data_IF_540837584296
#
_entry.id   IF_540837584296
#
_cell.length_a   1.000
_cell.length_b   1.000
_cell.length_c   1.000
_cell.angle_alpha   90.00
_cell.angle_beta   90.00
_cell.angle_gamma   90.00
#
_symmetry.space_group_name_H-M   'P 1'
#
loop_
_entity.id
_entity.type
_entity.pdbx_description
1 polymer ?
#
# COMPACT_ATOMS: atom_id res chain seq x y z
N UNK A 1 -0.31 -17.50 -10.19
CA UNK A 1 0.51 -17.12 -10.72
C UNK A 1 0.23 -15.92 -11.69
N UNK A 2 -0.50 -16.27 -12.61
CA UNK A 2 -1.37 -15.00 -13.39
C UNK A 2 -1.95 -14.05 -12.85
N UNK A 3 -3.30 -14.62 -11.76
CA UNK A 3 -4.07 -14.30 -10.84
C UNK A 3 -3.28 -12.61 -9.39
N UNK A 4 -1.64 -13.49 -9.18
CA UNK A 4 -1.30 -12.97 -7.91
C UNK A 4 -0.64 -11.57 -8.78
N UNK A 5 -0.05 -11.75 -9.97
CA UNK A 5 0.52 -10.42 -11.19
C UNK A 5 0.03 -9.27 -11.04
N UNK A 6 -1.79 -10.28 -11.39
CA UNK A 6 -2.54 -8.67 -11.82
C UNK A 6 -2.61 -8.62 -10.54
N UNK A 7 -3.15 -9.24 -9.38
CA UNK A 7 -3.82 -8.41 -8.06
C UNK A 7 -2.50 -7.13 -7.40
N UNK A 8 -1.55 -7.77 -7.85
CA UNK A 8 -0.62 -7.54 -7.06
C UNK A 8 -0.48 -5.69 -7.83
N UNK A 9 -0.46 -5.48 -9.26
CA UNK A 9 -0.43 -4.39 -9.96
C UNK A 9 -1.86 -3.89 -9.77
N UNK A 10 -2.72 -4.34 -9.26
CA UNK A 10 -4.11 -3.49 -8.68
C UNK A 10 -4.26 -3.26 -7.42
N UNK A 11 -3.47 -3.43 -6.48
CA UNK A 11 -3.29 -3.06 -5.19
C UNK A 11 -2.16 -2.00 -5.40
N UNK A 12 -1.10 -2.12 -6.22
CA UNK A 12 0.07 -0.57 -6.51
C UNK A 12 -0.35 -0.01 -7.21
N UNK A 13 -1.43 0.10 -7.75
CA UNK A 13 -2.41 1.52 -8.25
C UNK A 13 -3.17 1.82 -7.33
N UNK A 14 -3.90 1.02 -6.70
CA UNK A 14 -5.03 1.66 -5.61
C UNK A 14 -4.06 1.99 -4.51
N UNK A 15 -2.91 1.72 -4.11
CA UNK A 15 -2.06 2.24 -3.32
C UNK A 15 -1.88 4.15 -3.64
N UNK A 16 -1.05 4.07 -5.12
CA UNK A 16 -1.19 5.57 -5.53
C UNK A 16 -2.41 6.56 -5.35
N UNK A 17 -3.19 5.73 -5.25
CA UNK A 17 -4.12 6.95 -5.18
C UNK A 17 -4.70 7.30 -3.33
N UNK A 18 -4.31 8.51 -2.88
CA UNK A 18 -4.55 8.60 -2.07
C UNK A 18 -5.93 9.93 -1.91
N UNK A 19 -6.78 9.75 -0.53
CA UNK A 19 -8.21 10.08 -0.44
C UNK A 19 -7.88 10.79 1.13
N UNK A 20 -8.27 12.39 0.75
CA UNK A 20 -7.95 13.40 2.05
C UNK A 20 -9.11 12.75 3.20
N UNK A 21 -8.67 12.85 4.25
CA UNK A 21 -9.69 12.56 5.65
C UNK A 21 -10.18 13.52 5.80
N UNK A 22 -11.27 14.03 5.98
CA UNK A 22 -11.91 15.80 6.24
C UNK A 22 -11.38 15.89 7.34
N UNK A 23 -11.76 15.56 8.76
CA UNK A 23 -11.49 15.81 9.79
C UNK A 23 -10.04 16.26 10.30
N UNK A 24 -9.01 15.83 10.04
CA UNK A 24 -7.31 15.71 10.10
C UNK A 24 -7.19 16.40 9.28
N UNK A 25 -7.84 16.64 8.08
CA UNK A 25 -6.72 17.13 6.52
C UNK A 25 -5.66 16.26 6.24
N UNK A 26 -5.38 15.02 6.67
CA UNK A 26 -4.59 14.27 6.13
C UNK A 26 -5.29 13.56 5.08
N UNK A 27 -3.74 12.51 4.71
CA UNK A 27 -4.51 12.05 3.26
C UNK A 27 -4.49 10.30 4.10
N UNK A 28 -5.00 9.26 3.41
CA UNK A 28 -4.16 8.30 3.19
C UNK A 28 -4.86 6.85 1.88
N UNK A 29 -4.31 6.05 1.59
CA UNK A 29 -4.14 5.67 1.05
C UNK A 29 -4.92 3.56 1.36
N UNK A 30 -5.38 2.70 0.45
CA UNK A 30 -5.68 1.55 0.53
C UNK A 30 -4.17 1.08 1.07
N UNK A 31 -4.16 0.42 1.84
CA UNK A 31 -3.28 -0.82 2.50
C UNK A 31 -3.59 -2.04 1.46
N UNK A 32 -4.60 -2.58 1.09
CA UNK A 32 -4.48 -3.59 0.17
C UNK A 32 -4.58 -5.37 0.67
N UNK A 33 -3.95 -5.60 1.87
CA UNK A 33 -3.67 -6.93 2.12
C UNK A 33 -5.03 -7.27 2.44
N UNK A 34 -5.70 -7.03 3.14
CA UNK A 34 -7.21 -7.88 3.09
C UNK A 34 -7.92 -8.39 1.90
N UNK A 35 -7.48 -7.18 0.58
CA UNK A 35 -8.04 -7.73 -0.91
C UNK A 35 -7.28 -8.80 -1.33
N UNK A 36 -5.84 -8.92 -1.46
CA UNK A 36 -4.85 -10.03 -1.09
C UNK A 36 -5.10 -10.75 -0.90
N UNK A 37 -5.38 -11.67 0.50
CA UNK A 37 -5.56 -12.90 1.88
C UNK A 37 -6.92 -12.86 1.31
N UNK A 38 -7.86 -12.72 0.48
CA UNK A 38 -9.21 -13.19 0.48
C UNK A 38 -9.32 -13.87 -1.00
N UNK A 39 -8.30 -13.07 -1.81
CA UNK A 39 -8.44 -13.59 -3.38
C UNK A 39 -7.38 -14.65 -3.40
N UNK A 40 -5.82 -14.30 -2.75
CA UNK A 40 -4.93 -15.59 -2.99
C UNK A 40 -4.74 -16.35 -1.85
N UNK A 41 -5.09 -16.27 -0.96
CA UNK A 41 -4.66 -17.02 0.70
C UNK A 41 -3.70 -16.27 1.06
N UNK A 42 -2.97 -16.51 2.69
CA UNK A 42 -2.48 -15.78 2.82
C UNK A 42 -1.09 -15.88 2.51
N UNK A 43 -0.39 -17.06 2.42
CA UNK A 43 0.68 -16.94 2.07
C UNK A 43 1.34 -16.07 0.57
N UNK A 44 0.15 -16.36 -0.28
CA UNK A 44 0.41 -15.86 -1.93
C UNK A 44 0.40 -14.44 -1.72
N UNK A 45 -1.13 -14.04 -0.51
CA UNK A 45 -0.93 -12.64 -0.50
C UNK A 45 0.21 -11.67 0.19
N UNK A 46 0.99 -12.73 1.00
CA UNK A 46 2.01 -12.01 1.97
C UNK A 46 3.55 -11.37 0.96
N UNK A 47 3.80 -12.78 0.12
CA UNK A 47 4.44 -12.39 -0.70
C UNK A 47 4.18 -11.84 -2.23
N UNK A 48 3.18 -11.41 -2.18
CA UNK A 48 2.72 -10.34 -3.22
C UNK A 48 2.77 -8.86 -3.04
N UNK A 49 2.47 -8.94 -1.27
CA UNK A 49 2.68 -7.36 -0.83
C UNK A 49 4.10 -7.47 -0.84
N UNK A 50 4.89 -8.09 0.02
CA UNK A 50 6.34 -7.94 0.22
C UNK A 50 6.64 -7.62 -1.52
N UNK A 51 6.37 -8.56 -2.35
CA UNK A 51 6.83 -7.98 -3.60
C UNK A 51 6.69 -6.28 -4.20
N UNK A 52 5.21 -6.09 -4.38
CA UNK A 52 4.85 -4.57 -4.53
C UNK A 52 5.16 -3.42 -3.54
N UNK A 53 5.78 -3.84 -2.29
CA UNK A 53 6.49 -2.93 -1.08
C UNK A 53 8.01 -2.88 -1.89
N UNK A 54 8.72 -3.74 -1.78
CA UNK A 54 9.57 -3.79 -2.56
C UNK A 54 9.96 -3.02 -3.91
N UNK A 55 9.36 -3.06 -4.60
CA UNK A 55 8.92 -1.95 -5.86
C UNK A 55 8.73 -0.41 -5.29
N UNK A 56 7.82 -0.48 -4.54
CA UNK A 56 7.77 1.12 -4.37
C UNK A 56 9.26 1.86 -3.48
N UNK A 57 9.53 1.02 -2.65
CA UNK A 57 10.61 1.51 -2.17
C UNK A 57 12.38 1.54 -3.01
N UNK A 58 11.98 0.64 -3.57
CA UNK A 58 13.49 0.81 -4.52
C UNK A 58 12.99 1.53 -5.83
N UNK A 59 11.89 1.63 -6.55
CA UNK A 59 11.75 2.64 -7.87
C UNK A 59 11.06 3.95 -7.59
N UNK A 60 10.92 4.04 -6.85
CA UNK A 60 9.49 5.16 -6.58
C UNK A 60 9.94 5.91 -4.84
N UNK A 61 11.00 5.52 -4.55
CA UNK A 61 11.22 5.98 -3.05
C UNK A 61 10.11 6.69 -2.04
N UNK A 62 9.28 5.08 -2.01
CA UNK A 62 8.07 5.52 -1.67
C UNK A 62 8.17 4.09 -0.35
N UNK A 63 8.58 4.96 0.96
CA UNK A 63 8.61 3.77 1.97
C UNK A 63 10.60 3.95 2.29
N UNK A 64 11.44 3.73 2.98
CA UNK A 64 12.70 3.62 3.06
C UNK A 64 13.34 2.01 3.35
N UNK A 65 14.37 1.73 2.84
CA UNK A 65 14.47 -0.03 2.13
C UNK A 65 14.77 -0.04 3.29
N UNK A 66 15.28 0.41 5.02
CA UNK A 66 15.64 0.06 5.80
C UNK A 66 14.03 -0.12 6.61
N UNK A 67 13.22 0.47 6.08
CA UNK A 67 11.73 0.54 7.11
C UNK A 67 11.25 -0.91 6.11
N UNK A 68 11.93 -1.16 5.17
CA UNK A 68 10.92 -2.33 3.93
C UNK A 68 10.22 -3.19 4.58
N UNK A 69 11.17 -3.88 5.85
CA UNK A 69 10.66 -5.21 6.71
C UNK A 69 9.57 -4.64 7.45
N UNK A 70 9.68 -3.11 8.36
CA UNK A 70 8.68 -3.32 9.13
C UNK A 70 6.92 -2.69 8.35
N UNK A 71 7.23 -2.21 7.13
CA UNK A 71 6.13 -1.93 6.31
C UNK A 71 5.55 -3.43 5.46
N UNK A 72 6.58 -4.25 5.44
CA UNK A 72 6.17 -5.92 5.06
C UNK A 72 5.31 -5.92 6.36
N UNK A 73 5.85 -6.14 7.18
CA UNK A 73 5.27 -6.83 8.38
C UNK A 73 3.64 -5.98 8.85
N UNK A 74 3.65 -4.53 8.96
CA UNK A 74 2.78 -3.89 9.38
C UNK A 74 1.85 -4.31 8.29
N UNK A 75 1.66 -3.78 6.73
CA UNK A 75 0.71 -4.04 5.61
C UNK A 75 0.25 -5.48 5.19
N UNK A 76 1.90 -6.47 5.52
CA UNK A 76 1.43 -7.71 4.74
C UNK A 76 0.90 -8.64 6.18
N UNK A 77 2.30 -8.84 7.20
CA UNK A 77 1.44 -9.38 8.26
C UNK A 77 0.59 -9.61 8.82
N UNK A 78 -0.11 -8.55 9.38
CA UNK A 78 -1.50 -8.76 10.29
C UNK A 78 -2.08 -9.06 9.50
N UNK A 79 -2.56 -7.98 7.49
CA UNK A 79 -3.73 -8.48 7.45
C UNK A 79 -3.92 -9.62 6.57
N UNK A 80 -2.67 -10.57 6.26
CA UNK A 80 -2.38 -11.88 5.45
C UNK A 80 -2.75 -13.47 6.62
N UNK A 81 -2.11 -12.85 8.15
CA UNK A 81 -1.87 -13.82 9.09
C UNK A 81 -2.35 -13.83 10.02
N UNK A 82 -3.12 -12.49 10.52
CA UNK A 82 -3.74 -11.98 11.58
C UNK A 82 -5.14 -11.82 11.50
N UNK A 83 -5.81 -11.08 10.64
CA UNK A 83 -6.73 -10.35 9.96
C UNK A 83 -7.64 -11.34 9.34
N UNK A 84 -6.90 -12.16 8.24
CA UNK A 84 -8.45 -12.44 7.48
C UNK A 84 -8.12 -14.29 7.88
N UNK A 85 -6.91 -15.26 8.69
CA UNK A 85 -7.56 -16.58 9.24
C UNK A 85 -8.23 -16.35 10.20
N UNK A 86 -8.55 -15.44 11.22
CA UNK A 86 -9.04 -15.37 12.66
C UNK A 86 -10.26 -14.21 12.51
N UNK A 87 -10.30 -13.40 11.83
CA UNK A 87 -11.60 -12.75 11.43
C UNK A 87 -12.48 -12.51 10.31
N UNK A 88 -11.64 -12.11 9.09
CA UNK A 88 -12.36 -12.83 7.51
C UNK A 88 -13.22 -14.22 7.76
N UNK A 89 -12.12 -14.68 7.69
CA UNK A 89 -12.75 -16.37 7.82
C UNK A 89 -13.98 -16.94 9.07
N UNK A 90 -13.96 -15.82 9.98
CA UNK A 90 -14.67 -16.18 11.11
C UNK A 90 -15.87 -15.58 10.94
N UNK A 91 -15.99 -14.71 10.05
CA UNK A 91 -17.32 -13.54 10.26
C UNK A 91 -17.92 -14.43 8.25
N UNK A 92 -17.54 -14.31 7.81
CA UNK A 92 -17.45 -14.70 6.67
C UNK A 92 -18.13 -16.36 5.99
N UNK A 93 -17.92 -16.69 7.04
CA UNK A 93 -18.04 -18.30 6.76
C UNK A 93 -18.27 -19.16 5.93
N UNK A 94 -18.70 -19.99 6.00
CA UNK A 94 -19.12 -21.37 4.64
C UNK A 94 -19.47 -21.03 3.81
N UNK A 95 -20.91 -19.72 3.58
CA UNK A 95 -21.97 -19.42 3.18
C UNK A 95 -21.40 -18.02 2.68
N UNK A 96 -20.95 -17.71 1.79
CA UNK A 96 -20.29 -15.69 1.38
C UNK A 96 -22.06 -15.60 1.21
N UNK A 97 -22.52 -14.48 1.73
CA UNK A 97 -23.49 -13.65 1.27
C UNK A 97 -22.96 -12.50 1.12
N UNK A 98 -23.68 -11.59 0.06
CA UNK A 98 -23.32 -9.99 0.32
C UNK A 98 -23.27 -9.19 1.34
N UNK A 99 -24.13 -9.70 2.35
CA UNK A 99 -23.98 -9.14 3.95
C UNK A 99 -22.65 -9.25 4.78
N UNK A 100 -22.27 -10.90 4.70
CA UNK A 100 -21.41 -11.44 5.46
C UNK A 100 -19.86 -10.84 5.11
N UNK A 101 -19.51 -10.95 3.54
CA UNK A 101 -18.62 -10.58 2.72
C UNK A 101 -18.40 -8.72 3.18
N UNK A 102 -19.31 -8.03 3.58
CA UNK A 102 -19.25 -6.50 3.81
C UNK A 102 -18.76 -6.60 5.19
N UNK A 103 -19.56 -7.04 6.10
CA UNK A 103 -19.12 -7.37 7.77
C UNK A 103 -17.71 -7.87 7.92
N UNK A 104 -17.78 -9.04 6.91
CA UNK A 104 -16.02 -9.47 7.06
C UNK A 104 -15.06 -8.71 6.57
N UNK A 105 -15.51 -8.07 5.50
CA UNK A 105 -14.47 -6.85 5.47
C UNK A 105 -14.09 -5.83 5.98
N UNK A 106 -15.18 -5.04 6.54
CA UNK A 106 -15.44 -4.04 7.73
C UNK A 106 -14.38 -4.51 8.50
N UNK A 107 -14.76 -5.33 9.04
CA UNK A 107 -14.06 -5.77 10.51
C UNK A 107 -12.68 -6.33 10.71
N UNK A 108 -12.46 -7.15 9.36
CA UNK A 108 -11.37 -7.48 9.30
C UNK A 108 -10.06 -6.39 8.76
N UNK A 109 -10.52 -5.43 7.69
CA UNK A 109 -9.54 -4.25 7.29
C UNK A 109 -9.65 -2.88 8.37
N UNK A 110 -10.53 -2.90 9.05
CA UNK A 110 -10.78 -1.87 10.07
C UNK A 110 -8.92 -2.61 11.11
N UNK A 111 -9.49 -3.87 11.83
CA UNK A 111 -8.34 -4.72 12.51
C UNK A 111 -7.22 -4.73 11.77
N UNK A 112 -6.83 -4.83 10.85
CA UNK A 112 -5.86 -4.97 9.99
C UNK A 112 -4.91 -3.61 9.78
N UNK A 113 -5.54 -2.81 9.76
CA UNK A 113 -4.94 -1.61 9.51
C UNK A 113 -4.42 -0.63 10.97
N UNK A 114 -5.56 -1.19 12.09
CA UNK A 114 -4.61 -0.95 13.57
C UNK A 114 -4.17 -0.86 13.99
N UNK A 115 -3.96 -2.27 13.30
CA UNK A 115 -2.65 -3.52 14.08
C UNK A 115 -1.63 -3.29 13.47
N UNK A 116 -1.60 -2.67 12.22
CA UNK A 116 -0.29 -1.93 11.25
C UNK A 116 0.16 -0.74 11.66
N UNK A 117 -0.70 -0.03 12.19
CA UNK A 117 -0.76 1.62 12.64
C UNK A 117 0.09 1.66 13.44
N UNK A 118 -0.92 0.72 14.62
CA UNK A 118 -0.15 0.39 16.04
C UNK A 118 1.17 -0.15 15.77
N UNK A 119 1.64 -1.12 15.05
CA UNK A 119 3.23 -1.53 14.82
C UNK A 119 3.53 -0.20 14.34
N UNK A 120 3.63 0.05 13.59
CA UNK A 120 4.67 1.61 13.46
C UNK A 120 5.17 2.52 14.56
N UNK A 121 3.79 2.25 15.93
CA UNK A 121 4.13 3.66 16.87
C UNK A 121 5.08 2.31 17.72
N UNK A 122 5.08 1.18 17.76
CA UNK A 122 6.32 0.17 18.42
C UNK A 122 7.09 -0.05 18.19
N UNK A 123 7.46 0.33 16.38
CA UNK A 123 8.76 0.20 16.13
C UNK A 123 9.22 1.43 16.41
N UNK A 124 8.90 2.36 16.06
CA UNK A 124 9.32 4.02 16.31
C UNK A 124 9.38 4.24 17.82
N UNK A 125 8.64 3.24 18.78
CA UNK A 125 8.81 3.82 20.13
C UNK A 125 10.42 2.60 20.56
N UNK A 126 10.63 1.14 20.07
CA UNK A 126 11.50 0.43 20.07
C UNK A 126 12.91 1.02 19.14
N UNK A 127 12.74 1.26 18.43
CA UNK A 127 13.79 2.45 17.21
C UNK A 127 14.68 3.33 18.45
N UNK A 128 13.59 3.65 19.65
CA UNK A 128 14.09 4.87 20.23
C UNK A 128 14.36 6.34 20.05
N UNK A 129 13.28 6.54 18.93
CA UNK A 129 13.20 7.99 18.24
C UNK A 129 12.18 8.51 19.48
N UNK A 130 13.05 9.64 20.51
CA UNK A 130 12.71 10.46 21.53
C UNK A 130 11.34 11.34 20.90
N UNK A 131 11.73 11.83 19.55
CA UNK A 131 10.87 13.10 19.43
C UNK A 131 9.53 12.52 18.69
N UNK A 132 9.36 11.21 18.87
CA UNK A 132 7.91 11.18 19.10
C UNK A 132 7.57 10.07 20.25
N UNK A 133 6.92 10.82 21.39
CA UNK A 133 6.42 10.10 22.27
C UNK A 133 5.06 8.82 21.98
N UNK A 134 5.24 8.11 22.63
CA UNK A 134 4.20 7.04 22.45
C UNK A 134 2.49 7.35 22.49
N UNK A 135 2.97 7.92 23.60
CA UNK A 135 1.05 8.39 24.12
C UNK A 135 0.20 9.85 23.16
N UNK A 136 1.05 10.48 22.85
CA UNK A 136 0.58 11.08 21.64
C UNK A 136 0.30 10.70 19.94
N UNK A 137 1.80 10.02 20.16
CA UNK A 137 1.83 9.33 18.32
C UNK A 137 0.84 8.68 18.44
N UNK A 138 0.62 7.48 19.45
CA UNK A 138 -0.44 6.59 19.50
C UNK A 138 -2.23 7.20 18.85
N UNK A 139 -2.35 8.74 20.01
CA UNK A 139 -3.47 9.26 19.71
C UNK A 139 -3.79 9.93 18.41
N UNK A 140 -3.01 10.34 17.84
CA UNK A 140 -2.89 10.70 15.93
C UNK A 140 -2.98 9.49 15.08
N UNK A 141 -2.03 8.48 15.87
CA UNK A 141 -1.98 7.64 14.30
C UNK A 141 -3.30 6.90 14.23
N UNK A 142 -3.57 6.14 15.45
CA UNK A 142 -5.12 4.88 15.45
C UNK A 142 -6.18 5.99 14.87
N UNK A 143 -6.71 6.69 15.12
CA UNK A 143 -8.37 7.41 14.54
C UNK A 143 -7.95 7.91 13.32
N UNK A 144 -6.70 8.09 12.35
CA UNK A 144 -6.42 8.70 11.19
C UNK A 144 -6.88 7.04 10.45
N UNK A 145 -5.98 6.37 10.77
CA UNK A 145 -6.00 4.99 10.18
C UNK A 145 -7.46 3.96 10.72
N UNK A 146 -8.32 4.76 11.70
CA UNK A 146 -9.42 4.18 11.53
C UNK A 146 -10.40 4.31 10.75
N UNK A 147 -10.69 5.99 10.22
CA UNK A 147 -11.15 6.10 8.77
C UNK A 147 -10.65 5.45 7.77
N UNK A 148 -9.57 5.54 7.13
CA UNK A 148 -8.65 4.49 6.25
C UNK A 148 -9.42 3.28 6.30
N UNK A 149 -8.91 2.34 7.52
CA UNK A 149 -9.69 1.44 7.75
C UNK A 149 -11.24 0.72 7.02
N UNK A 150 -12.06 1.87 7.54
CA UNK A 150 -13.55 1.67 7.28
C UNK A 150 -13.12 2.00 5.59
N UNK A 151 -12.84 3.07 5.19
CA UNK A 151 -12.92 3.45 3.68
C UNK A 151 -12.22 1.83 3.05
N UNK A 152 -11.44 1.36 3.15
CA UNK A 152 -10.67 -0.05 2.78
C UNK A 152 -11.40 -0.78 3.32
N UNK A 153 -12.27 -0.85 4.05
CA UNK A 153 -13.30 -2.26 4.55
C UNK A 153 -14.65 -2.22 3.19
N UNK A 154 -15.01 -0.97 3.19
CA UNK A 154 -15.79 -0.60 2.08
C UNK A 154 -15.88 -1.20 0.63
N UNK A 155 -14.12 -0.90 0.28
CA UNK A 155 -13.33 -0.87 -0.99
C UNK A 155 -13.08 -2.97 -1.48
N UNK A 156 -12.85 -3.59 -0.03
CA UNK A 156 -12.11 -4.77 0.14
C UNK A 156 -13.85 -5.38 -0.26
N UNK A 157 -14.85 -4.73 0.56
CA UNK A 157 -16.51 -5.41 -0.01
C UNK A 157 -16.74 -5.50 -0.96
N UNK A 158 -16.72 -4.25 -1.67
CA UNK A 158 -16.69 -4.13 -3.19
C UNK A 158 -15.95 -5.23 -4.06
N UNK A 159 -14.76 -5.17 -3.94
CA UNK A 159 -13.84 -5.78 -4.86
C UNK A 159 -13.85 -8.01 -4.81
N UNK A 160 -14.55 -8.13 -3.71
CA UNK A 160 -14.78 -8.93 -3.08
C UNK A 160 -15.92 -9.75 -3.51
N UNK A 161 -17.20 -8.96 -3.50
CA UNK A 161 -18.14 -9.21 -4.02
C UNK A 161 -18.11 -9.13 -5.28
N UNK A 162 -17.45 -8.41 -5.90
CA UNK A 162 -17.28 -8.51 -7.53
C UNK A 162 -16.80 -9.68 -8.35
N UNK A 163 -15.60 -9.58 -7.81
CA UNK A 163 -14.89 -11.30 -7.78
C UNK A 163 -15.57 -12.02 -7.63
N UNK A 164 -16.79 -11.88 -6.25
CA UNK A 164 -17.46 -13.59 -6.16
C UNK A 164 -18.61 -13.78 -7.12
N UNK A 165 -19.16 -12.75 -7.37
CA UNK A 165 -20.08 -12.64 -8.43
C UNK A 165 -20.07 -13.39 -9.52
N UNK A 166 -18.51 -13.06 -10.15
CA UNK A 166 -17.86 -13.07 -11.20
C UNK A 166 -17.30 -14.30 -11.59
N UNK A 167 -16.87 -14.99 -10.79
CA UNK A 167 -16.21 -16.25 -9.95
C UNK A 167 -16.02 -16.38 -8.62
N UNK A 168 -17.27 -17.06 -7.98
CA UNK A 168 -17.07 -17.27 -6.49
C UNK A 168 -16.01 -18.53 -6.64
N UNK A 169 -15.33 -19.01 -7.39
CA UNK A 169 -14.42 -20.45 -7.29
C UNK A 169 -13.23 -19.91 -6.86
N UNK A 170 -12.95 -18.70 -7.03
CA UNK A 170 -11.42 -17.40 -6.31
C UNK A 170 -11.73 -17.73 -4.94
N UNK A 171 -12.31 -17.20 -4.11
CA UNK A 171 -12.88 -17.04 -2.78
C UNK A 171 -12.58 -18.72 -2.55
N UNK A 172 -12.87 -19.48 -3.21
CA UNK A 172 -13.20 -21.38 -2.61
C UNK A 172 -11.49 -21.62 -2.34
N UNK A 173 -10.65 -21.51 -3.42
CA UNK A 173 -9.82 -21.47 -4.01
C UNK A 173 -8.81 -21.14 -2.47
N UNK A 174 -9.11 -19.92 -2.80
CA UNK A 174 -8.23 -19.00 -1.78
C UNK A 174 -8.41 -19.45 -0.06
N UNK A 175 -9.42 -19.78 0.43
CA UNK A 175 -9.73 -20.50 1.46
C UNK A 175 -9.34 -22.09 1.48
N UNK A 176 -9.35 -22.88 0.74
CA UNK A 176 -9.04 -24.12 0.66
C UNK A 176 -7.78 -24.56 0.31
N UNK A 177 -7.00 -23.66 -0.03
CA UNK A 177 -5.15 -23.68 -0.48
C UNK A 177 -5.26 -24.42 -1.90
N UNK A 178 -6.63 -24.79 -2.27
CA UNK A 178 -6.25 -26.35 -3.68
C UNK A 178 -5.92 -25.15 -4.72
N UNK A 179 -5.36 -26.11 -6.13
CA UNK A 179 -5.02 -25.59 -6.99
C UNK A 179 -6.16 -24.97 -7.75
N UNK A 180 -6.18 -23.77 -8.78
CA UNK A 180 -7.21 -23.27 -9.49
C UNK A 180 -7.26 -24.42 -10.45
N UNK A 181 -8.70 -25.01 -10.49
CA UNK A 181 -9.18 -25.86 -11.36
C UNK A 181 -9.20 -25.80 -12.71
N UNK A 182 -9.69 -26.12 -13.64
CA UNK A 182 -10.13 -26.13 -14.93
C UNK A 182 -10.31 -24.87 -15.84
N UNK A 183 -11.06 -24.00 -15.17
CA UNK A 183 -11.54 -22.73 -15.47
C UNK A 183 -11.28 -21.60 -15.82
N UNK A 184 -11.10 -21.15 -16.88
CA UNK A 184 -10.65 -19.77 -17.67
C UNK A 184 -11.15 -18.68 -16.52
N UNK A 185 -9.97 -17.84 -16.35
CA UNK A 185 -9.80 -16.75 -15.48
C UNK A 185 -9.52 -15.64 -16.20
N UNK A 186 -9.50 -15.51 -17.55
CA UNK A 186 -9.06 -15.06 -18.62
C UNK A 186 -10.15 -13.16 -18.70
N UNK A 187 -11.33 -13.49 -18.56
CA UNK A 187 -12.21 -12.06 -18.36
C UNK A 187 -11.96 -11.08 -17.24
N UNK A 188 -11.89 -11.99 -15.93
CA UNK A 188 -11.20 -11.34 -14.37
C UNK A 188 -10.15 -10.82 -14.85
N UNK A 189 -8.86 -11.04 -15.38
CA UNK A 189 -7.96 -10.79 -15.58
C UNK A 189 -7.84 -9.53 -16.29
N UNK A 190 -8.44 -9.52 -17.36
CA UNK A 190 -9.19 -8.82 -18.49
C UNK A 190 -9.17 -7.46 -18.09
N UNK A 191 -10.61 -7.80 -17.10
CA UNK A 191 -11.37 -6.56 -16.61
C UNK A 191 -10.32 -5.88 -15.00
N UNK A 192 -9.99 -6.90 -14.40
CA UNK A 192 -9.21 -5.85 -13.35
C UNK A 192 -7.55 -5.19 -13.69
N UNK A 193 -7.05 -5.74 -14.67
CA UNK A 193 -6.14 -5.05 -15.89
C UNK A 193 -6.67 -3.75 -16.32
N UNK A 194 -7.41 -3.83 -16.81
CA UNK A 194 -8.47 -2.73 -17.52
C UNK A 194 -8.35 -1.57 -16.18
N UNK A 195 -9.37 -2.17 -15.22
CA UNK A 195 -9.75 -1.05 -13.99
C UNK A 195 -7.86 -0.80 -13.62
N UNK A 196 -6.67 -1.57 -13.30
CA UNK A 196 -5.30 -1.23 -12.70
C UNK A 196 -4.98 -0.23 -13.94
N UNK A 197 -4.72 -0.06 -15.08
CA UNK A 197 -4.31 0.88 -16.27
C UNK A 197 -5.16 1.90 -15.56
N UNK A 198 -6.45 2.32 -15.64
CA UNK A 198 -7.42 3.56 -15.18
C UNK A 198 -7.19 3.87 -14.04
N UNK A 199 -6.51 3.14 -12.75
CA UNK A 199 -6.41 3.73 -11.62
C UNK A 199 -4.73 4.29 -11.47
N UNK A 200 -4.21 3.67 -11.86
CA UNK A 200 -2.77 4.46 -12.21
C UNK A 200 -2.43 5.37 -13.09
N UNK A 201 -3.09 5.44 -14.20
CA UNK A 201 -3.43 5.94 -14.93
C UNK A 201 -4.01 7.31 -15.34
N UNK A 202 -5.21 7.23 -14.81
CA UNK A 202 -6.07 8.09 -14.27
C UNK A 202 -6.54 8.84 -13.15
N UNK A 203 -6.60 7.76 -12.86
CA UNK A 203 -7.24 8.18 -10.72
C UNK A 203 -6.32 8.49 -10.12
N UNK A 204 -4.61 8.51 -10.55
CA UNK A 204 -3.72 8.79 -9.52
C UNK A 204 -4.15 10.80 -9.62
N UNK A 205 -4.38 11.21 -11.04
CA UNK A 205 -4.81 12.66 -11.18
C UNK A 205 -5.57 12.96 -9.75
N UNK A 206 -6.48 12.18 -9.65
CA UNK A 206 -7.20 13.13 -8.25
C UNK A 206 -6.41 12.37 -6.97
N UNK A 207 -5.28 12.04 -6.50
CA UNK A 207 -4.66 11.82 -5.67
C UNK A 207 -4.51 12.78 -4.76
N UNK A 208 -4.97 13.22 -3.38
CA UNK A 208 -4.69 14.08 -2.45
C UNK A 208 -3.30 14.49 -2.23
N UNK A 209 -2.97 15.80 -2.09
CA UNK A 209 -1.59 16.12 -1.80
C UNK A 209 -1.40 16.61 -0.65
N UNK A 210 -2.53 16.25 0.70
CA UNK A 210 -2.26 16.32 1.80
C UNK A 210 -1.24 15.38 2.62
N UNK A 211 -0.50 15.72 3.50
CA UNK A 211 0.56 14.51 4.22
C UNK A 211 -0.27 13.39 4.79
N UNK A 212 0.58 12.33 4.34
CA UNK A 212 -0.35 10.86 4.66
C UNK A 212 -0.32 10.86 6.00
N UNK A 213 -1.47 9.46 6.66
CA UNK A 213 -1.95 9.85 8.13
C UNK A 213 -0.40 9.54 8.97
N UNK A 214 0.72 8.42 8.40
CA UNK A 214 1.99 8.78 9.63
C UNK A 214 2.42 9.95 9.18
N UNK A 215 2.81 10.65 8.49
CA UNK A 215 3.28 11.78 7.85
C UNK A 215 2.81 13.13 8.80
N UNK A 216 1.29 12.87 9.01
CA UNK A 216 0.57 14.19 9.67
C UNK A 216 0.96 13.70 11.22
N UNK A 217 0.68 12.95 11.38
CA UNK A 217 0.26 12.11 12.49
C UNK A 217 2.30 12.40 13.36
N UNK A 218 3.78 12.29 12.52
CA UNK A 218 5.08 12.86 12.67
C UNK A 218 4.76 14.06 13.28
N UNK A 219 4.37 14.88 11.93
CA UNK A 219 4.67 16.26 12.31
C UNK A 219 3.67 17.39 13.48
N UNK A 220 2.33 16.57 13.60
CA UNK A 220 1.52 16.66 15.10
C UNK A 220 1.96 16.52 16.21
N UNK A 221 3.18 15.42 15.90
CA UNK A 221 3.63 14.57 17.52
C UNK A 221 4.97 15.67 17.79
N UNK A 222 5.69 15.85 16.91
CA UNK A 222 7.29 16.20 16.56
C UNK A 222 7.44 17.85 16.54
N UNK A 223 6.68 17.99 15.96
CA UNK A 223 6.35 19.81 15.16
C UNK A 223 7.57 19.47 13.59
N UNK A 224 7.91 18.55 13.84
CA UNK A 224 9.20 18.01 12.35
C UNK A 224 8.42 17.32 11.02
N UNK A 225 8.54 17.92 10.06
CA UNK A 225 8.00 17.17 8.93
C UNK A 225 8.93 15.61 8.61
N UNK A 226 10.35 15.73 8.85
CA UNK A 226 11.22 14.78 8.35
C UNK A 226 12.12 14.68 9.83
N UNK A 227 11.86 13.39 10.28
CA UNK A 227 13.01 13.19 11.75
C UNK A 227 14.51 13.10 10.86
N UNK A 228 15.32 13.64 11.40
CA UNK A 228 16.74 13.27 11.69
C UNK A 228 17.02 12.11 11.52
N UNK A 229 17.71 11.66 9.97
CA UNK A 229 17.94 10.41 10.14
C UNK A 229 19.58 10.04 10.75
N UNK A 230 19.61 9.41 12.14
CA UNK A 230 21.17 8.88 12.60
C UNK A 230 21.93 8.48 11.39
N UNK A 231 23.36 9.22 11.35
CA UNK A 231 24.43 9.80 10.54
C UNK A 231 25.20 8.15 10.91
N UNK A 232 24.42 7.38 10.55
CA UNK A 232 24.73 5.44 10.72
C UNK A 232 24.94 5.24 9.60
N UNK A 233 26.36 4.19 9.38
CA UNK A 233 26.76 4.09 8.21
C UNK A 233 25.97 3.21 7.11
N UNK A 234 24.93 2.59 7.75
CA UNK A 234 24.10 1.52 7.27
C UNK A 234 22.78 2.36 6.93
N UNK A 235 22.18 3.57 7.52
CA UNK A 235 21.44 4.48 6.62
C UNK A 235 21.85 5.33 5.44
N UNK A 236 23.10 5.47 6.07
CA UNK A 236 23.82 6.20 4.37
C UNK A 236 24.02 5.35 2.68
N UNK A 237 24.51 3.72 3.39
CA UNK A 237 24.49 2.87 2.51
C UNK A 237 23.44 2.84 1.67
N UNK A 238 21.77 2.63 2.59
CA UNK A 238 20.75 1.99 2.11
C UNK A 238 20.24 2.68 1.33
N UNK A 239 20.32 4.53 1.72
CA UNK A 239 20.07 5.60 1.44
C UNK A 239 20.62 5.67 -0.07
N UNK A 240 21.62 6.06 -0.02
CA UNK A 240 22.55 5.61 -1.34
C UNK A 240 22.32 4.59 -2.40
N UNK A 241 22.21 3.66 -1.71
CA UNK A 241 21.70 2.18 -2.73
C UNK A 241 19.91 2.95 -3.37
N UNK A 242 19.06 3.45 -2.13
CA UNK A 242 18.10 4.14 -2.86
C UNK A 242 18.01 5.37 -3.80
N UNK A 243 18.67 5.93 -3.76
CA UNK A 243 18.32 7.43 -4.45
C UNK A 243 19.00 7.21 -5.58
N UNK A 244 19.72 6.11 -6.20
CA UNK A 244 20.59 5.29 -7.34
C UNK A 244 19.32 4.53 -8.02
N UNK A 245 18.69 3.92 -7.07
CA UNK A 245 17.70 3.12 -7.86
C UNK A 245 16.18 3.28 -8.32
N UNK A 246 15.82 4.32 -7.55
CA UNK A 246 14.67 5.51 -7.34
C UNK A 246 14.63 6.07 -8.58
N UNK A 247 13.77 6.05 -10.02
CA UNK A 247 14.14 6.75 -10.85
C UNK A 247 13.12 7.27 -10.72
N UNK A 248 11.77 7.13 -10.77
CA UNK A 248 10.68 8.07 -10.18
C UNK A 248 9.97 8.60 -8.72
N UNK A 249 11.37 8.81 -7.93
CA UNK A 249 11.08 9.52 -6.39
C UNK A 249 9.94 10.12 -6.56
N UNK A 250 8.91 9.77 -5.36
CA UNK A 250 7.83 10.12 -5.15
C UNK A 250 6.37 10.46 -5.97
N UNK A 251 6.87 9.00 -7.01
CA UNK A 251 5.88 9.04 -8.35
C UNK A 251 6.01 9.86 -9.43
N UNK A 252 7.45 11.16 -9.38
CA UNK A 252 7.45 11.76 -10.44
C UNK A 252 8.48 11.76 -10.86
N UNK A 253 8.79 12.45 -12.01
CA UNK A 253 10.23 12.43 -12.62
C UNK A 253 11.17 13.28 -11.94
N UNK A 254 12.50 13.48 -11.65
CA UNK A 254 13.16 13.82 -11.36
C UNK A 254 13.24 15.08 -11.50
N UNK A 255 13.55 16.29 -10.30
CA UNK A 255 13.81 17.70 -10.73
C UNK A 255 14.90 17.68 -11.78
N UNK A 256 15.32 18.78 -12.40
CA UNK A 256 15.92 19.15 -13.09
C UNK A 256 17.08 19.97 -12.23
N UNK A 257 18.56 19.81 -12.43
CA UNK A 257 19.47 20.60 -11.40
C UNK A 257 19.20 22.41 -11.67
N UNK A 258 18.68 22.59 -12.65
CA UNK A 258 18.06 23.94 -12.15
C UNK A 258 17.28 24.40 -11.46
N UNK A 259 16.08 23.29 -11.51
CA UNK A 259 15.01 23.15 -10.14
C UNK A 259 15.17 23.07 -9.26
N UNK A 260 16.42 22.22 -8.40
CA UNK A 260 16.62 22.24 -7.08
C UNK A 260 17.94 23.32 -6.58
N UNK A 261 18.42 23.89 -7.40
CA UNK A 261 18.72 25.31 -7.02
C UNK A 261 18.17 26.23 -6.60
N UNK A 262 16.87 26.62 -7.51
CA UNK A 262 15.57 27.18 -6.62
C UNK A 262 14.83 26.79 -5.59
N UNK A 263 15.01 25.87 -5.17
CA UNK A 263 14.58 25.33 -3.94
C UNK A 263 15.38 25.35 -2.79
N UNK A 264 16.88 24.98 -2.93
CA UNK A 264 17.65 25.36 -1.86
C UNK A 264 18.21 26.83 -1.62
N UNK A 265 18.31 27.58 -2.59
CA UNK A 265 18.24 29.26 -2.65
C UNK A 265 17.52 30.44 -1.91
N UNK A 266 16.32 29.73 -1.73
CA UNK A 266 15.32 30.44 -0.74
C UNK A 266 15.74 30.98 0.86
N UNK A 267 16.21 31.90 0.86
CA UNK A 267 16.34 32.67 2.14
C UNK A 267 14.89 32.58 2.99
N UNK A 268 15.10 31.72 4.44
CA UNK A 268 13.76 31.29 5.11
C UNK A 268 13.61 33.16 5.95
N UNK A 269 12.67 33.71 4.90
CA UNK A 269 12.17 34.97 5.11
C UNK A 269 10.69 34.68 4.39
N UNK A 270 9.80 34.51 5.65
CA UNK A 270 8.39 34.69 5.59
C UNK A 270 7.24 33.62 4.84
N UNK A 271 7.28 32.25 5.34
CA UNK A 271 6.37 31.77 4.53
C UNK A 271 4.96 32.27 3.81
N UNK A 272 5.21 32.78 2.54
CA UNK A 272 3.79 32.80 2.19
C UNK A 272 3.41 31.51 1.70
N UNK A 273 2.09 31.45 2.13
CA UNK A 273 1.10 30.09 2.54
C UNK A 273 1.49 29.85 0.60
N UNK A 274 2.10 27.98 1.04
CA UNK A 274 2.01 26.99 -0.11
C UNK A 274 1.30 27.41 -1.33
N UNK A 275 1.38 27.73 -2.11
CA UNK A 275 0.32 27.63 -3.70
C UNK A 275 -0.33 26.59 -3.45
N UNK A 276 -1.61 25.72 -2.92
CA UNK A 276 -2.16 25.11 -2.92
C UNK A 276 -2.47 24.70 -4.63
N UNK A 277 -1.59 23.34 -4.75
CA UNK A 277 -1.84 22.63 -6.09
C UNK A 277 -2.95 22.67 -6.64
N UNK A 278 -3.73 23.05 -7.89
CA UNK A 278 -4.82 22.33 -8.35
C UNK A 278 -5.33 21.43 -8.66
N UNK A 279 -6.55 21.23 -8.03
CA UNK A 279 -7.31 19.57 -7.99
C UNK A 279 -8.24 19.19 -8.98
N UNK A 280 -8.06 18.50 -9.82
CA UNK A 280 -7.10 17.32 -9.78
C UNK A 280 -6.01 17.89 -10.12
N UNK A 281 -4.69 17.41 -9.72
CA UNK A 281 -3.14 17.52 -9.75
C UNK A 281 -2.83 16.41 -11.34
N UNK A 282 -3.16 17.18 -12.68
CA UNK A 282 -2.75 16.15 -13.57
C UNK A 282 -1.50 16.37 -13.67
N UNK A 283 -0.86 15.09 -13.42
CA UNK A 283 0.77 15.06 -14.26
C UNK A 283 1.32 13.75 -15.18
N UNK A 284 1.77 14.24 -16.00
CA UNK A 284 2.23 12.82 -17.01
C UNK A 284 3.58 12.03 -16.21
N UNK A 285 4.08 13.00 -15.05
CA UNK A 285 4.66 11.84 -14.10
C UNK A 285 3.89 10.50 -13.26
N UNK A 286 2.82 10.93 -12.54
CA UNK A 286 2.14 10.40 -12.18
C UNK A 286 0.91 9.19 -12.65
N UNK A 287 1.10 9.75 -13.97
CA UNK A 287 0.68 8.48 -14.69
C UNK A 287 1.46 7.80 -15.45
N UNK A 288 2.71 8.01 -15.54
CA UNK A 288 3.76 6.99 -16.07
C UNK A 288 3.88 5.88 -14.98
N UNK A 289 4.51 6.77 -13.85
CA UNK A 289 4.85 6.24 -12.76
C UNK A 289 3.67 5.24 -12.47
N UNK A 290 2.22 5.52 -12.51
CA UNK A 290 1.31 4.19 -12.19
C UNK A 290 1.32 3.30 -13.07
N UNK A 291 1.37 3.69 -13.81
CA UNK A 291 1.72 2.53 -15.66
C UNK A 291 3.01 1.89 -15.76
N UNK A 292 4.12 2.09 -15.32
CA UNK A 292 5.53 1.77 -14.98
C UNK A 292 5.12 0.60 -14.02
N UNK A 293 4.99 1.16 -12.89
CA UNK A 293 4.70 0.61 -11.49
C UNK A 293 3.89 -0.62 -11.75
N UNK A 294 2.46 -0.44 -11.98
CA UNK A 294 1.71 -1.56 -12.38
C UNK A 294 2.52 -2.93 -13.22
N UNK A 295 3.21 -2.28 -14.03
CA UNK A 295 4.11 -3.42 -15.39
C UNK A 295 5.20 -4.31 -14.25
N UNK A 296 6.38 -3.56 -13.57
CA UNK A 296 7.12 -3.45 -13.02
C UNK A 296 6.62 -4.82 -11.88
N UNK A 297 5.57 -4.43 -10.87
CA UNK A 297 4.70 -5.11 -10.13
C UNK A 297 4.38 -6.53 -10.31
N UNK A 298 3.72 -5.88 -11.24
CA UNK A 298 3.14 -7.65 -12.23
C UNK A 298 4.48 -8.54 -12.67
N UNK A 299 5.56 -8.35 -13.46
CA UNK A 299 6.03 -9.13 -13.75
C UNK A 299 7.28 -9.46 -12.64
N UNK A 300 7.43 -8.70 -11.55
CA UNK A 300 8.39 -9.32 -10.64
C UNK A 300 7.46 -10.09 -9.48
N UNK A 301 6.07 -9.86 -9.18
CA UNK A 301 5.29 -10.99 -8.29
C UNK A 301 5.41 -12.65 -9.58
N UNK A 302 5.09 -11.86 -10.54
CA UNK A 302 4.72 -13.17 -12.14
C UNK A 302 6.07 -14.44 -11.23
N UNK A 303 7.28 -13.71 -11.73
CA UNK A 303 8.71 -14.36 -11.86
C UNK A 303 8.61 -15.23 -10.20
N UNK A 304 8.85 -14.54 -9.04
CA UNK A 304 8.72 -15.31 -7.88
C UNK A 304 7.32 -16.17 -7.63
N UNK A 305 5.94 -15.78 -8.13
CA UNK A 305 5.41 -16.58 -8.39
C UNK A 305 5.44 -18.30 -9.29
N UNK A 306 6.59 -17.88 -10.09
CA UNK A 306 6.92 -19.21 -11.57
C UNK A 306 7.98 -19.98 -10.83
N UNK A 307 8.85 -19.22 -9.81
CA UNK A 307 10.12 -19.62 -9.22
C UNK A 307 9.54 -20.80 -8.65
N UNK A 308 8.90 -20.27 -7.65
CA UNK A 308 8.67 -21.23 -6.54
C UNK A 308 7.38 -22.15 -6.78
N UNK A 309 6.85 -21.98 -7.93
CA UNK A 309 5.97 -23.02 -8.21
C UNK A 309 7.04 -24.08 -8.99
N UNK A 310 8.12 -23.86 -9.79
CA UNK A 310 8.94 -24.62 -10.14
C UNK A 310 9.58 -25.69 -9.37
N UNK A 311 10.18 -24.68 -8.35
CA UNK A 311 10.92 -25.43 -6.80
C UNK A 311 10.03 -26.46 -6.63
N UNK A 312 8.76 -26.04 -6.16
CA UNK A 312 7.93 -26.74 -5.95
C UNK A 312 7.68 -28.53 -6.93
N UNK A 313 7.52 -28.19 -8.11
CA UNK A 313 7.48 -29.08 -9.03
C UNK A 313 8.53 -30.27 -9.21
N UNK A 314 9.99 -29.08 -8.68
CA UNK A 314 11.22 -30.61 -8.44
C UNK A 314 11.18 -31.27 -7.20
N UNK A 315 10.38 -30.87 -6.31
CA UNK A 315 10.21 -32.15 -4.74
C UNK A 315 9.56 -32.57 -4.73
#
# INVERSE_FOLDING_TARGET
VPLMGVLGAFIFAAQMINFTIPVTGSSGHLGGGMILSILLGPNAAFLTMASLLTVQALFFADGGLLALGCNIFNLGFFPCFIAYPFIYKSLAGNRATQCRILLASMVSSIFGLQMGAFGVVLETLFSGISELPFGPFVLLMQPVHLAIGIVEGIVTAAVVTFVWKARPEVLEMAATSKPVGQFSLKNLLAGLLVLTVVAGGALSWFASSNPDGLEWSMFHTSGKEELENPSGGLHNLLGGIQEKTAFLPGYDFKPSESQKATKEGGEKTHAEPAKEEPWPAVSAGTSFSGLIGVVITMVLVGVIGFGLRRLRQQR
#
